data_IF_406185922396
#
_entry.id   IF_406185922396
#
_cell.length_a   1.000
_cell.length_b   1.000
_cell.length_c   1.000
_cell.angle_alpha   90.00
_cell.angle_beta   90.00
_cell.angle_gamma   90.00
#
_symmetry.space_group_name_H-M   'P 1'
#
loop_
_entity.id
_entity.type
_entity.pdbx_description
1 polymer ?
#
# COMPACT_ATOMS: atom_id res chain seq x y z
N UNK A 1 -16.09 7.36 22.19
CA UNK A 1 -15.14 6.24 21.73
C UNK A 1 -15.02 5.87 20.66
N UNK A 2 -14.19 6.42 19.33
CA UNK A 2 -13.78 5.57 18.61
C UNK A 2 -13.39 3.84 18.03
N UNK A 3 -13.41 3.77 17.59
CA UNK A 3 -13.15 1.68 17.20
C UNK A 3 -12.53 1.93 15.73
N UNK A 4 -11.82 0.80 15.61
CA UNK A 4 -11.10 0.54 13.87
C UNK A 4 -11.33 -0.84 13.68
N UNK A 5 -11.40 -1.53 12.91
CA UNK A 5 -11.21 -2.79 12.19
C UNK A 5 -10.47 -2.62 11.08
N UNK A 6 -9.57 -3.75 10.42
CA UNK A 6 -9.31 -3.68 9.65
C UNK A 6 -9.42 -5.06 8.66
N UNK A 7 -9.64 -5.18 7.61
CA UNK A 7 -9.51 -6.59 6.88
C UNK A 7 -8.40 -6.44 5.68
N UNK A 8 -7.77 -7.49 5.11
CA UNK A 8 -7.18 -7.69 3.94
C UNK A 8 -7.86 -7.94 2.90
N UNK A 9 -7.25 -7.94 2.00
CA UNK A 9 -7.90 -9.06 0.72
C UNK A 9 -6.92 -8.63 -0.68
N UNK A 10 -6.45 -10.09 -1.38
CA UNK A 10 -5.36 -9.81 -2.21
C UNK A 10 -6.57 -10.25 -3.45
N UNK A 11 -5.82 -10.21 -4.89
CA UNK A 11 -6.61 -10.78 -5.75
C UNK A 11 -5.32 -10.85 -6.72
N UNK A 12 -5.17 -11.62 -7.25
CA UNK A 12 -4.27 -12.03 -8.69
C UNK A 12 -4.92 -12.37 -9.64
N UNK A 13 -4.02 -12.07 -10.84
CA UNK A 13 -4.73 -12.37 -12.06
C UNK A 13 -3.34 -12.04 -12.95
N UNK A 14 -2.94 -13.03 -13.57
CA UNK A 14 -2.12 -13.00 -14.76
C UNK A 14 -0.27 -12.68 -13.99
N UNK A 15 -0.96 -13.29 -12.73
CA UNK A 15 0.71 -13.21 -12.32
C UNK A 15 1.26 -12.24 -11.50
N UNK A 16 -0.26 -11.13 -11.61
CA UNK A 16 -0.04 -10.09 -10.64
C UNK A 16 -1.04 -10.13 -9.30
N UNK A 17 -0.39 -10.24 -8.50
CA UNK A 17 -0.93 -10.12 -6.64
C UNK A 17 -1.22 -8.85 -6.47
N UNK A 18 -1.94 -8.04 -6.21
CA UNK A 18 -2.59 -7.04 -5.51
C UNK A 18 -2.58 -7.19 -3.99
N UNK A 19 -2.34 -6.64 -3.11
CA UNK A 19 -2.91 -6.92 -1.56
C UNK A 19 -3.67 -4.89 -1.56
N UNK A 20 -4.77 -5.19 -0.51
CA UNK A 20 -5.26 -3.88 -0.19
C UNK A 20 -5.98 -4.12 1.14
N UNK A 21 -5.51 -3.13 1.95
CA UNK A 21 -6.17 -2.99 3.42
C UNK A 21 -7.50 -2.03 3.53
N UNK A 22 -8.57 -3.00 4.18
CA UNK A 22 -9.62 -1.81 4.43
C UNK A 22 -9.62 -1.71 5.72
N UNK A 23 -9.48 -0.23 5.82
CA UNK A 23 -9.78 0.05 7.42
C UNK A 23 -11.74 0.77 7.84
N UNK A 24 -12.22 0.14 8.47
CA UNK A 24 -13.62 0.15 8.82
C UNK A 24 -13.51 0.92 10.79
N UNK A 25 -13.79 2.40 10.76
CA UNK A 25 -13.67 3.01 11.56
C UNK A 25 -15.12 4.39 11.94
N UNK A 26 -15.04 4.59 13.33
CA UNK A 26 -15.92 6.24 13.41
C UNK A 26 -15.22 6.92 13.83
N UNK A 27 -15.68 8.10 13.16
CA UNK A 27 -15.44 9.34 13.09
C UNK A 27 -16.28 10.06 14.39
N UNK A 28 -15.97 11.12 14.67
CA UNK A 28 -16.55 12.20 15.97
C UNK A 28 -18.10 11.86 15.78
N UNK A 29 -18.66 11.79 14.68
CA UNK A 29 -19.72 11.76 14.48
C UNK A 29 -20.53 10.66 14.20
N UNK A 30 -19.85 9.50 14.95
CA UNK A 30 -20.43 8.18 15.03
C UNK A 30 -20.79 7.55 13.43
N UNK A 31 -19.99 8.30 12.61
CA UNK A 31 -20.19 7.62 11.52
C UNK A 31 -19.21 6.42 10.82
N UNK A 32 -19.82 5.55 10.41
CA UNK A 32 -18.98 4.34 9.86
C UNK A 32 -18.20 5.12 8.54
N UNK A 33 -17.13 4.96 8.26
CA UNK A 33 -15.99 5.55 7.61
C UNK A 33 -15.49 4.35 6.77
N UNK A 34 -14.65 4.17 6.00
CA UNK A 34 -13.67 3.41 5.74
C UNK A 34 -12.29 3.86 4.62
N UNK A 35 -11.50 3.58 4.57
CA UNK A 35 -10.25 3.70 3.59
C UNK A 35 -9.96 2.09 3.03
N UNK A 36 -9.33 2.40 1.97
CA UNK A 36 -9.11 1.12 0.99
C UNK A 36 -7.70 1.83 0.66
N UNK A 37 -6.31 1.05 0.79
CA UNK A 37 -4.98 1.35 0.72
C UNK A 37 -4.83 0.00 0.07
N UNK A 38 -4.04 0.22 -1.11
CA UNK A 38 -2.94 -0.80 -2.14
C UNK A 38 -1.56 -1.21 -0.57
N UNK A 39 -1.70 -2.44 0.08
CA UNK A 39 -0.49 -2.90 0.95
C UNK A 39 0.53 -3.96 0.53
N UNK A 40 0.42 -3.80 -0.88
CA UNK A 40 1.19 -4.83 -1.46
C UNK A 40 1.33 -4.84 -3.00
N UNK A 41 1.86 -5.14 -3.71
CA UNK A 41 1.76 -6.16 -5.33
C UNK A 41 3.35 -6.69 -5.40
N UNK A 42 2.66 -8.10 -6.09
CA UNK A 42 3.95 -8.68 -6.49
C UNK A 42 3.60 -9.42 -8.01
N UNK A 43 3.91 -9.39 -8.75
CA UNK A 43 4.02 -10.00 -10.13
C UNK A 43 5.30 -10.73 -10.41
N UNK A 44 6.17 -11.91 -9.04
CA UNK A 44 6.97 -12.50 -9.52
C UNK A 44 6.37 -13.53 -9.87
N UNK A 45 5.42 -14.08 -9.93
CA UNK A 45 4.72 -15.11 -10.80
C UNK A 45 4.84 -15.08 -12.31
N UNK A 46 5.05 -13.95 -12.76
CA UNK A 46 5.15 -13.68 -14.26
C UNK A 46 6.74 -13.48 -14.25
N UNK A 47 7.08 -12.24 -13.57
CA UNK A 47 8.50 -11.80 -14.18
C UNK A 47 9.54 -12.20 -12.76
N UNK A 48 9.48 -13.15 -11.82
CA UNK A 48 10.25 -13.90 -11.34
C UNK A 48 11.46 -14.36 -11.42
N UNK A 49 11.86 -15.10 -12.66
CA UNK A 49 12.54 -15.75 -13.10
C UNK A 49 13.35 -15.29 -14.46
N UNK A 50 13.81 -13.87 -13.94
CA UNK A 50 14.44 -12.78 -14.69
C UNK A 50 15.92 -13.68 -14.99
N UNK A 51 16.49 -14.15 -14.08
CA UNK A 51 17.61 -14.83 -14.33
C UNK A 51 18.09 -15.65 -15.30
N UNK A 52 16.46 -16.48 -15.67
CA UNK A 52 16.75 -17.34 -16.79
C UNK A 52 17.00 -16.68 -17.90
N UNK A 53 16.41 -15.50 -17.93
CA UNK A 53 17.04 -14.76 -19.56
C UNK A 53 18.48 -14.31 -19.34
N UNK A 54 18.88 -13.68 -20.48
CA UNK A 54 19.74 -13.14 -20.91
C UNK A 54 19.81 -11.85 -21.75
N UNK A 55 20.91 -10.88 -21.68
CA UNK A 55 21.21 -9.65 -22.15
C UNK A 55 19.93 -9.10 -21.76
N UNK A 56 19.26 -8.09 -23.25
CA UNK A 56 18.27 -7.16 -23.39
C UNK A 56 16.68 -7.51 -22.88
N UNK A 57 16.18 -9.18 -22.84
CA UNK A 57 15.23 -9.62 -22.29
C UNK A 57 15.53 -9.83 -20.77
N UNK A 58 16.71 -10.16 -20.39
CA UNK A 58 17.00 -10.49 -18.84
C UNK A 58 16.56 -8.53 -18.47
N UNK A 59 17.37 -7.52 -18.49
CA UNK A 59 16.99 -6.60 -17.79
C UNK A 59 15.42 -5.54 -18.51
N UNK A 60 15.01 -6.36 -19.65
CA UNK A 60 13.47 -5.84 -19.53
C UNK A 60 12.87 -6.50 -18.30
N UNK A 61 12.86 -7.77 -18.35
CA UNK A 61 12.17 -8.39 -16.92
C UNK A 61 12.57 -7.98 -15.76
N UNK A 62 13.85 -7.55 -15.37
CA UNK A 62 14.27 -6.96 -14.09
C UNK A 62 13.14 -5.74 -14.14
N UNK A 63 13.55 -5.31 -15.04
CA UNK A 63 12.71 -3.36 -14.86
C UNK A 63 11.41 -3.62 -14.66
N UNK A 64 10.81 -4.99 -15.39
CA UNK A 64 9.52 -4.57 -15.08
C UNK A 64 8.53 -5.59 -13.34
N UNK A 65 9.84 -5.97 -12.86
CA UNK A 65 9.82 -6.98 -11.99
C UNK A 65 9.76 -6.01 -10.65
N UNK A 66 8.30 -6.18 -9.67
CA UNK A 66 7.52 -6.05 -8.89
C UNK A 66 7.38 -6.63 -7.67
N UNK A 67 7.89 -6.49 -6.41
CA UNK A 67 7.48 -7.21 -5.37
C UNK A 67 7.57 -5.80 -4.09
N UNK A 68 6.37 -5.56 -3.89
CA UNK A 68 6.43 -4.24 -2.38
C UNK A 68 5.35 -4.74 -1.59
N UNK A 69 5.70 -4.59 -0.27
CA UNK A 69 4.40 -4.67 0.57
C UNK A 69 4.91 -3.52 1.72
N UNK A 70 3.83 -2.91 1.83
CA UNK A 70 3.41 -1.78 2.54
C UNK A 70 3.07 -2.44 4.29
N UNK A 71 3.43 -1.85 5.54
CA UNK A 71 2.61 -2.00 6.88
C UNK A 71 1.92 -0.88 7.32
N UNK A 72 0.39 -1.12 7.46
CA UNK A 72 0.14 0.14 7.84
C UNK A 72 -0.37 0.05 8.81
N UNK A 73 -0.54 1.49 9.47
CA UNK A 73 -1.08 1.23 10.70
C UNK A 73 -1.69 3.26 10.80
N UNK A 74 -2.08 2.75 12.07
CA UNK A 74 -2.81 4.46 12.26
C UNK A 74 -1.51 5.40 13.07
N UNK A 75 -1.39 6.57 12.90
CA UNK A 75 -0.14 7.10 13.32
C UNK A 75 -0.88 8.22 14.10
N UNK A 76 -0.82 7.47 15.77
CA UNK A 76 -0.53 8.56 16.63
C UNK A 76 -0.15 9.42 17.07
N UNK A 77 0.91 9.78 16.09
CA UNK A 77 1.95 10.94 16.59
C UNK A 77 1.74 12.00 16.24
N UNK A 78 0.68 12.54 15.35
CA UNK A 78 -0.29 13.09 14.69
C UNK A 78 -1.67 13.90 15.44
N UNK A 79 -2.23 14.97 15.04
CA UNK A 79 -3.16 15.49 15.73
C UNK A 79 -4.32 14.81 14.68
N UNK A 80 -5.60 14.31 15.48
CA UNK A 80 -6.99 14.13 15.25
C UNK A 80 -7.24 14.50 14.19
N UNK A 81 -8.04 14.64 12.85
CA UNK A 81 -8.75 14.93 12.29
C UNK A 81 -10.45 14.48 12.31
N UNK A 82 -11.18 15.32 12.97
CA UNK A 82 -12.44 14.23 12.80
C UNK A 82 -12.78 13.18 14.26
N UNK A 83 -11.71 13.00 14.77
CA UNK A 83 -11.45 12.27 15.54
C UNK A 83 -10.58 10.97 14.94
N UNK A 84 -10.13 11.15 14.21
CA UNK A 84 -9.76 10.08 12.98
C UNK A 84 -7.85 10.12 12.74
N UNK A 85 -7.53 9.46 13.46
CA UNK A 85 -5.81 10.10 13.36
C UNK A 85 -5.47 9.38 11.60
N UNK A 86 -4.56 9.97 11.06
CA UNK A 86 -3.78 9.54 10.09
C UNK A 86 -2.92 8.10 9.61
N UNK A 87 -3.23 7.39 8.33
CA UNK A 87 -2.64 6.64 8.22
C UNK A 87 -0.99 6.34 8.26
N UNK A 88 -0.05 5.80 8.27
CA UNK A 88 1.67 5.63 7.88
C UNK A 88 1.15 4.23 7.35
N UNK A 89 2.13 4.52 6.45
CA UNK A 89 2.82 3.31 5.59
C UNK A 89 3.66 3.14 5.37
N UNK A 90 4.95 1.58 5.80
CA UNK A 90 6.21 1.90 5.64
C UNK A 90 6.21 0.65 4.42
N UNK A 91 7.09 1.10 3.33
CA UNK A 91 7.03 0.77 2.32
C UNK A 91 8.42 -0.14 2.33
N UNK A 92 8.42 -1.60 1.65
CA UNK A 92 9.72 -2.65 1.81
C UNK A 92 9.56 -3.25 0.14
N UNK A 93 10.69 -3.50 -0.35
CA UNK A 93 10.82 -4.36 -1.56
C UNK A 93 11.46 -3.46 -2.83
N UNK A 94 11.35 -4.18 -4.04
CA UNK A 94 11.22 -3.31 -5.15
C UNK A 94 10.77 -3.20 -6.31
N UNK A 95 10.90 -2.16 -7.11
CA UNK A 95 9.86 -1.86 -8.34
C UNK A 95 10.86 -1.72 -9.31
N UNK A 96 11.51 -2.73 -10.49
CA UNK A 96 12.65 -2.31 -10.93
C UNK A 96 13.48 -2.14 -10.69
N UNK A 97 14.24 -0.74 -10.64
CA UNK A 97 15.28 -0.96 -10.35
C UNK A 97 15.44 0.13 -9.18
N UNK A 98 14.39 0.12 -8.43
CA UNK A 98 14.19 0.59 -7.37
C UNK A 98 14.05 0.09 -6.20
N UNK A 99 14.71 0.53 -4.92
CA UNK A 99 14.83 -0.55 -3.59
C UNK A 99 13.90 1.04 -2.64
N UNK A 100 13.25 0.17 -1.80
CA UNK A 100 12.47 0.70 -0.39
C UNK A 100 12.69 -0.14 0.90
N UNK A 101 13.22 0.87 1.55
CA UNK A 101 13.68 -0.03 2.71
C UNK A 101 12.74 0.52 3.88
N UNK A 102 11.92 0.61 4.47
CA UNK A 102 10.74 1.00 5.24
C UNK A 102 10.34 2.58 4.90
N UNK A 103 10.20 2.83 3.40
CA UNK A 103 9.82 4.23 3.48
C UNK A 103 8.59 4.61 3.93
N UNK A 104 8.85 5.98 4.82
CA UNK A 104 7.45 5.89 5.02
C UNK A 104 6.45 7.04 3.98
N UNK A 105 5.25 6.46 4.11
CA UNK A 105 4.19 7.81 3.59
C UNK A 105 3.22 7.38 4.47
N UNK A 106 2.54 8.83 4.46
CA UNK A 106 1.42 9.46 5.67
C UNK A 106 0.22 9.67 4.15
N UNK A 107 -0.58 9.00 4.86
CA UNK A 107 -2.24 9.19 4.77
C UNK A 107 -2.87 9.95 5.19
N UNK A 108 -3.07 11.24 4.96
CA UNK A 108 -3.97 12.30 6.13
C UNK A 108 -5.62 11.72 5.80
N UNK A 109 -6.54 11.80 7.23
CA UNK A 109 -7.86 11.71 6.92
C UNK A 109 -8.01 13.22 6.47
N UNK A 110 -9.18 12.94 5.20
CA UNK A 110 -9.93 14.49 4.26
C UNK A 110 -10.90 14.51 5.19
N UNK A 111 -11.27 13.98 6.41
CA UNK A 111 -12.95 13.85 6.66
C UNK A 111 -13.90 12.69 6.42
N UNK A 112 -13.52 12.03 5.43
CA UNK A 112 -14.39 10.91 4.37
C UNK A 112 -13.52 9.44 4.47
N UNK A 113 -11.91 9.98 4.21
CA UNK A 113 -11.34 8.49 3.88
C UNK A 113 -9.42 9.27 3.81
N UNK A 114 -8.78 8.21 3.65
CA UNK A 114 -7.33 8.54 4.22
C UNK A 114 -7.37 8.89 2.63
N UNK A 115 -6.36 9.67 2.07
CA UNK A 115 -6.04 10.03 0.81
C UNK A 115 -4.13 9.74 0.40
N UNK A 116 -4.09 8.67 -0.01
CA UNK A 116 -2.54 8.50 -0.84
C UNK A 116 -1.82 9.80 -0.88
N UNK A 117 -0.94 10.05 -0.37
CA UNK A 117 0.06 11.11 -1.21
C UNK A 117 0.55 10.58 -2.75
N UNK A 118 0.79 11.51 -3.29
CA UNK A 118 0.82 11.68 -4.95
C UNK A 118 2.28 10.69 -5.15
N UNK A 119 3.09 10.16 -4.55
CA UNK A 119 4.45 9.70 -4.19
C UNK A 119 4.75 8.18 -4.18
N UNK A 120 2.87 7.97 -3.30
CA UNK A 120 3.23 6.54 -3.12
C UNK A 120 3.08 5.66 -4.15
N UNK A 121 4.12 4.76 -4.12
CA UNK A 121 4.32 3.73 -5.22
C UNK A 121 3.52 2.51 -5.90
N UNK A 122 2.41 2.45 -4.52
CA UNK A 122 1.49 1.47 -4.79
C UNK A 122 0.44 2.04 -5.24
N UNK A 123 0.22 3.33 -5.63
CA UNK A 123 -0.79 4.81 -5.61
C UNK A 123 -1.98 4.44 -4.60
N UNK A 124 -2.93 5.18 -4.83
CA UNK A 124 -4.50 5.39 -3.83
C UNK A 124 -5.38 4.97 -4.49
N UNK A 125 -6.61 5.16 -3.67
CA UNK A 125 -7.90 5.07 -4.38
C UNK A 125 -8.38 6.48 -4.96
#
# INVERSE_FOLDING_TARGET
>A
QNWGYVAESSYTGQGDTTTSQNFLFTDDSNRIRNSVMISGNDNGAYFGDCDELKGREKRLCKDRYTSLEAKIAFDKSRPAVSGVWALTAKLSGVSGKKNYKNQKYIFPYNGKTHVAPKNYPLGGQ
#
